data_IF_763849723005
#
_entry.id   IF_763849723005
#
_cell.length_a   1.000
_cell.length_b   1.000
_cell.length_c   1.000
_cell.angle_alpha   90.00
_cell.angle_beta   90.00
_cell.angle_gamma   90.00
#
_symmetry.space_group_name_H-M   'P 1'
#
loop_
_entity.id
_entity.type
_entity.pdbx_description
1 polymer ?
#
# COMPACT_ATOMS: atom_id res chain seq x y z
N UNK A 1 10.92 18.54 -32.77
CA UNK A 1 10.88 18.13 -31.39
C UNK A 1 10.24 17.02 -31.63
N UNK A 2 10.45 15.91 -30.98
CA UNK A 2 10.20 14.40 -31.98
C UNK A 2 8.67 14.13 -31.16
N UNK A 3 8.10 13.27 -31.27
CA UNK A 3 6.56 12.49 -30.59
C UNK A 3 6.98 11.99 -29.68
N UNK A 4 7.99 11.33 -29.85
CA UNK A 4 9.05 10.33 -28.59
C UNK A 4 9.19 10.67 -27.63
N UNK A 5 9.32 12.41 -27.59
CA UNK A 5 9.65 12.47 -25.76
C UNK A 5 8.50 13.17 -25.27
N UNK A 6 6.92 13.29 -26.22
CA UNK A 6 5.51 13.09 -25.52
C UNK A 6 5.24 11.88 -25.08
N UNK A 7 5.19 10.79 -25.80
CA UNK A 7 5.23 9.47 -25.00
C UNK A 7 5.89 9.42 -23.13
N UNK A 8 7.22 9.52 -23.39
CA UNK A 8 8.13 9.72 -22.65
C UNK A 8 7.59 10.55 -21.21
N UNK A 9 7.30 11.79 -22.12
CA UNK A 9 6.31 12.59 -20.94
C UNK A 9 5.14 12.43 -19.71
N UNK A 10 4.45 11.42 -21.04
CA UNK A 10 3.22 10.58 -20.22
C UNK A 10 3.24 9.47 -19.28
N UNK A 11 4.59 8.53 -19.69
CA UNK A 11 4.69 7.27 -19.06
C UNK A 11 5.15 8.01 -17.84
N UNK A 12 5.97 8.73 -17.79
CA UNK A 12 6.97 9.55 -16.27
C UNK A 12 5.36 10.09 -15.36
N UNK A 13 4.55 10.75 -15.79
CA UNK A 13 3.66 11.13 -15.02
C UNK A 13 2.72 9.97 -14.98
N UNK A 14 2.46 8.75 -15.80
CA UNK A 14 1.40 8.01 -15.00
C UNK A 14 2.29 6.96 -14.08
N UNK A 15 3.85 6.85 -13.81
CA UNK A 15 4.47 5.76 -12.94
C UNK A 15 4.51 6.82 -11.63
N UNK A 16 4.23 8.39 -11.77
CA UNK A 16 4.18 9.43 -10.49
C UNK A 16 2.77 8.93 -9.78
N UNK A 17 2.03 9.24 -10.74
CA UNK A 17 0.33 8.95 -10.58
C UNK A 17 0.62 7.73 -9.84
N UNK A 18 0.22 6.62 -10.54
CA UNK A 18 0.68 5.48 -9.76
C UNK A 18 1.17 4.68 -8.47
N UNK A 19 2.69 5.29 -7.95
CA UNK A 19 3.62 5.59 -6.89
C UNK A 19 2.07 5.91 -5.92
N UNK A 20 1.63 7.35 -6.06
CA UNK A 20 0.77 8.01 -5.18
C UNK A 20 -0.21 7.23 -4.85
N UNK A 21 -0.95 6.37 -5.48
CA UNK A 21 -2.21 5.90 -5.49
C UNK A 21 -1.87 4.27 -4.81
N UNK A 22 -0.60 3.47 -4.66
CA UNK A 22 -0.42 2.78 -4.40
C UNK A 22 0.11 3.71 -3.08
N UNK A 23 0.60 4.28 -2.66
CA UNK A 23 0.80 4.43 -1.32
C UNK A 23 -0.46 5.15 -0.01
N UNK A 24 -1.30 5.64 -1.05
CA UNK A 24 -3.01 6.25 -0.56
C UNK A 24 -3.01 5.22 0.10
N UNK A 25 -3.50 3.97 -1.30
CA UNK A 25 -4.04 2.72 -0.61
C UNK A 25 -3.18 1.77 0.22
N UNK A 26 -2.13 1.44 0.01
CA UNK A 26 -1.35 0.76 1.25
C UNK A 26 -1.54 1.43 2.86
N UNK A 27 -1.95 3.21 2.80
CA UNK A 27 -2.36 3.49 4.14
C UNK A 27 -3.44 3.40 4.45
N UNK A 28 -4.36 2.96 3.77
CA UNK A 28 -5.52 2.42 4.08
C UNK A 28 -6.14 1.20 4.85
N UNK A 29 -4.96 0.58 4.96
CA UNK A 29 -5.10 -0.91 5.79
C UNK A 29 -5.46 -1.00 6.79
N UNK A 30 -6.11 -1.35 7.36
CA UNK A 30 -6.69 -1.50 9.17
C UNK A 30 -5.88 -1.86 9.41
N UNK A 31 -5.04 -3.50 9.09
CA UNK A 31 -4.00 -3.86 10.22
C UNK A 31 -2.76 -3.26 9.68
N UNK A 32 -1.57 -2.83 11.15
CA UNK A 32 -0.47 -2.02 10.63
C UNK A 32 0.61 -2.89 10.14
N UNK A 33 0.72 -4.25 10.16
CA UNK A 33 1.83 -5.15 9.24
C UNK A 33 1.45 -4.67 7.54
N UNK A 34 0.38 -4.67 7.18
CA UNK A 34 -0.51 -4.97 5.99
C UNK A 34 -0.09 -3.05 5.23
N UNK A 35 -0.22 -2.13 6.29
CA UNK A 35 -0.04 -0.42 5.97
C UNK A 35 0.96 -0.70 5.72
N UNK A 36 2.32 -0.97 6.31
CA UNK A 36 3.77 -0.28 6.50
C UNK A 36 4.16 -1.52 5.55
N UNK A 37 3.93 -2.73 5.30
CA UNK A 37 4.41 -3.94 3.90
C UNK A 37 4.20 -3.07 2.86
N UNK A 38 2.94 -3.02 2.32
CA UNK A 38 2.94 -2.14 1.32
C UNK A 38 3.32 -0.89 1.23
N UNK A 39 3.51 -0.20 2.08
CA UNK A 39 4.51 0.94 2.02
C UNK A 39 5.82 0.97 1.16
N UNK A 40 6.37 0.12 2.19
CA UNK A 40 7.64 -0.34 2.33
C UNK A 40 8.00 -0.86 1.11
N UNK A 41 7.15 -2.03 0.30
CA UNK A 41 7.13 -2.48 -0.57
C UNK A 41 6.82 -2.18 -1.99
N UNK A 42 5.92 -0.89 -1.88
CA UNK A 42 5.73 0.53 -3.11
C UNK A 42 7.15 1.01 -2.79
N UNK A 43 7.82 1.51 -2.31
CA UNK A 43 8.99 2.57 -2.01
C UNK A 43 10.18 1.15 -2.78
N UNK A 44 10.14 0.07 -2.34
CA UNK A 44 11.48 -0.32 -2.54
C UNK A 44 11.22 -1.18 -4.42
N UNK A 45 10.18 -1.38 -5.12
CA UNK A 45 9.26 -1.80 -6.17
C UNK A 45 10.45 -0.70 -7.64
N UNK A 46 9.81 1.10 -6.77
CA UNK A 46 9.56 1.92 -7.39
C UNK A 46 11.28 2.18 -7.65
N UNK A 47 12.27 2.19 -6.11
CA UNK A 47 13.63 2.71 -6.58
C UNK A 47 14.66 1.60 -7.10
N UNK A 48 13.90 -0.32 -7.08
CA UNK A 48 14.78 -1.20 -7.79
C UNK A 48 14.44 -1.15 -9.00
N UNK A 49 13.49 -0.39 -9.74
CA UNK A 49 13.26 0.16 -11.16
C UNK A 49 13.12 1.13 -11.52
N UNK A 50 13.92 2.00 -10.78
CA UNK A 50 14.14 3.69 -11.04
C UNK A 50 15.28 3.78 -12.62
N UNK A 51 15.83 3.20 -12.84
CA UNK A 51 16.95 2.68 -13.97
C UNK A 51 16.63 2.05 -14.92
N UNK A 52 15.71 1.91 -14.91
CA UNK A 52 15.11 0.93 -16.12
C UNK A 52 14.80 2.14 -17.04
N UNK A 53 15.04 2.03 -18.38
CA UNK A 53 14.91 3.16 -19.58
C UNK A 53 14.09 1.94 -20.56
N UNK A 54 14.27 0.79 -20.71
CA UNK A 54 13.55 0.10 -22.12
C UNK A 54 11.82 0.57 -22.05
N UNK A 55 11.30 0.97 -23.20
CA UNK A 55 9.61 1.38 -22.97
C UNK A 55 8.77 -0.17 -22.47
N UNK A 56 9.29 -0.65 -22.78
CA UNK A 56 8.23 -2.23 -23.06
C UNK A 56 8.08 -2.27 -21.64
N UNK A 57 9.89 -2.76 -21.20
CA UNK A 57 9.69 -3.04 -19.45
C UNK A 57 9.07 -2.19 -18.58
N UNK A 58 9.03 -0.80 -19.14
CA UNK A 58 8.73 0.36 -18.19
C UNK A 58 6.79 0.07 -18.17
N UNK A 59 6.27 -0.01 -19.52
CA UNK A 59 4.96 -0.67 -19.60
C UNK A 59 4.53 -1.95 -18.75
N UNK A 60 5.31 -2.77 -18.74
CA UNK A 60 4.65 -4.26 -18.15
C UNK A 60 5.00 -3.35 -16.54
N UNK A 61 6.14 -2.98 -16.11
CA UNK A 61 6.03 -2.41 -14.86
C UNK A 61 4.79 -1.67 -14.26
N UNK A 62 4.51 -1.09 -15.00
CA UNK A 62 3.51 -0.24 -15.11
C UNK A 62 1.91 -0.97 -14.70
N UNK A 63 1.57 -1.37 -15.96
CA UNK A 63 0.78 -2.77 -15.65
C UNK A 63 0.88 -3.72 -14.33
N UNK A 64 2.21 -4.23 -14.45
CA UNK A 64 2.33 -4.87 -12.98
C UNK A 64 1.48 -4.02 -11.71
N UNK A 65 2.26 -2.89 -11.86
CA UNK A 65 1.60 -1.95 -10.38
C UNK A 65 0.05 -1.22 -10.50
N UNK A 66 -0.43 -1.26 -11.66
CA UNK A 66 -1.70 -1.19 -11.72
C UNK A 66 -2.48 -2.88 -10.89
N UNK A 67 -2.07 -4.05 -11.48
CA UNK A 67 -2.79 -5.25 -11.25
C UNK A 67 -2.72 -5.17 -9.66
N UNK A 68 -1.42 -4.82 -8.92
CA UNK A 68 -0.93 -4.88 -7.48
C UNK A 68 -2.33 -3.72 -6.67
N UNK A 69 -2.49 -2.21 -7.38
CA UNK A 69 -3.24 -1.44 -6.67
C UNK A 69 -4.48 -2.07 -6.37
N UNK A 70 -5.23 -2.67 -7.83
CA UNK A 70 -6.41 -3.38 -8.01
C UNK A 70 -6.49 -4.19 -6.61
N UNK A 71 -5.56 -5.40 -6.11
CA UNK A 71 -5.22 -6.34 -5.45
C UNK A 71 -5.20 -5.40 -4.01
N UNK A 72 -4.57 -4.51 -3.97
CA UNK A 72 -4.71 -3.77 -2.04
C UNK A 72 -5.66 -2.42 -2.31
N UNK A 73 -6.95 -2.94 -3.11
CA UNK A 73 -8.11 -1.94 -2.95
C UNK A 73 -9.16 -3.23 -2.35
N UNK A 74 -9.22 -4.41 -3.31
CA UNK A 74 -9.92 -5.22 -2.96
C UNK A 74 -9.70 -5.91 -1.30
N UNK A 75 -8.60 -6.22 -1.10
CA UNK A 75 -7.72 -6.46 0.35
C UNK A 75 -7.79 -5.34 1.77
N UNK A 76 -7.72 -3.87 1.01
CA UNK A 76 -8.21 -3.07 2.02
C UNK A 76 -9.56 -2.78 2.44
N UNK A 77 -10.09 -2.99 1.75
CA UNK A 77 -12.09 -3.45 1.72
C UNK A 77 -12.60 -4.84 2.28
N UNK A 78 -11.80 -5.79 2.26
CA UNK A 78 -11.82 -6.77 2.61
C UNK A 78 -11.39 -6.76 4.47
N UNK A 79 -10.27 -6.65 4.44
CA UNK A 79 -9.72 -5.97 5.75
C UNK A 79 -10.55 -5.34 6.93
N UNK A 80 -11.46 -4.45 6.24
CA UNK A 80 -12.67 -3.49 6.60
C UNK A 80 -13.59 -4.43 6.95
N UNK A 81 -13.97 -5.05 6.86
CA UNK A 81 -15.12 -6.26 7.27
C UNK A 81 -14.62 -7.23 8.31
N UNK A 82 -13.34 -7.55 8.47
CA UNK A 82 -12.92 -8.42 9.29
C UNK A 82 -11.64 -7.35 10.17
N UNK A 83 -12.14 -6.30 10.78
CA UNK A 83 -10.81 -5.81 11.75
C UNK A 83 -10.67 -6.42 12.40
N UNK A 84 -9.00 -6.84 13.25
CA UNK A 84 -8.70 -7.36 14.20
C UNK A 84 -8.60 -6.45 15.19
N UNK A 85 -8.54 -6.67 16.37
CA UNK A 85 -8.28 -5.42 17.79
C UNK A 85 -6.63 -5.12 17.16
N UNK A 86 -6.40 -3.82 17.32
CA UNK A 86 -5.29 -3.03 17.15
C UNK A 86 -3.93 -3.73 17.98
N UNK A 87 -3.45 -3.97 17.20
CA UNK A 87 -1.80 -4.82 17.73
C UNK A 87 -1.46 -4.07 18.87
N UNK A 88 -0.44 -4.89 19.99
CA UNK A 88 0.54 -4.14 21.08
C UNK A 88 1.28 -2.65 20.42
N UNK A 89 1.46 -2.99 19.51
CA UNK A 89 2.72 -1.99 18.57
C UNK A 89 1.95 -0.75 18.03
N UNK A 90 0.56 -0.82 17.85
CA UNK A 90 -0.45 0.26 17.53
C UNK A 90 -0.60 1.34 18.83
N UNK A 91 -0.57 0.64 20.07
CA UNK A 91 -0.65 1.43 20.83
C UNK A 91 0.37 2.61 21.05
N UNK A 92 -0.20 3.92 20.63
CA UNK A 92 1.15 4.98 21.43
C UNK A 92 1.81 4.83 22.63
N UNK A 93 2.63 5.65 23.22
CA UNK A 93 3.61 5.77 24.48
C UNK A 93 2.69 5.61 25.79
N UNK A 94 1.11 6.13 25.05
CA UNK A 94 0.14 6.49 26.02
C UNK A 94 -0.69 5.55 26.55
N UNK A 95 -0.91 4.35 25.50
CA UNK A 95 -1.50 3.24 26.10
C UNK A 95 -2.64 3.24 25.54
N UNK A 96 -3.34 4.75 25.20
CA UNK A 96 -4.78 5.23 25.55
C UNK A 96 -5.80 4.65 24.10
N UNK A 97 -6.19 3.41 24.46
CA UNK A 97 -7.40 3.34 23.39
C UNK A 97 -8.81 3.74 22.81
N UNK A 98 -8.65 4.42 22.22
CA UNK A 98 -10.13 5.66 21.98
C UNK A 98 -11.53 4.55 22.33
N UNK A 99 -11.27 3.82 23.21
CA UNK A 99 -12.75 3.28 23.63
C UNK A 99 -13.76 2.28 23.17
N UNK A 100 -12.99 1.99 22.00
CA UNK A 100 -14.26 1.59 21.39
C UNK A 100 -14.26 0.38 21.21
N UNK A 101 -13.21 -0.48 21.49
CA UNK A 101 -12.85 -1.92 21.47
C UNK A 101 -12.28 -2.60 23.15
N UNK A 102 -13.53 -3.08 23.55
CA UNK A 102 -13.46 -4.08 25.20
C UNK A 102 -12.68 -5.07 24.39
N UNK A 103 -11.41 -5.44 25.37
CA UNK A 103 -10.85 -6.54 25.19
C UNK A 103 -11.10 -7.54 26.17
N UNK A 104 -12.21 -8.49 25.56
CA UNK A 104 -13.18 -9.36 26.06
C UNK A 104 -11.77 -10.49 26.69
N UNK A 105 -11.32 -10.48 27.83
CA UNK A 105 -10.26 -11.39 28.37
C UNK A 105 -11.23 -12.43 28.60
N UNK A 106 -11.60 -13.41 27.97
CA UNK A 106 -11.89 -14.63 28.45
C UNK A 106 -10.39 -15.48 28.83
N UNK A 107 -10.35 -15.29 30.04
CA UNK A 107 -10.23 -16.12 31.23
C UNK A 107 -10.21 -17.14 31.28
N UNK A 108 -10.65 -18.16 30.13
CA UNK A 108 -11.02 -19.51 30.71
C UNK A 108 -10.62 -19.80 32.40
N UNK A 109 -11.29 -19.85 33.23
CA UNK A 109 -11.08 -20.82 34.49
C UNK A 109 -10.86 -22.56 34.22
N UNK A 110 -9.85 -23.08 34.36
CA UNK A 110 -9.73 -23.89 34.57
C UNK A 110 -9.30 -24.35 36.50
#
# INVERSE_FOLDING_TARGET
>A
MSAVSGLKGDMAQQARSLYRQLLRQGGQFPAYNFRDYAKRRTRDAFRANAAVQDERDIQELLQKGLKELQAMKRQTVVGQFYQFDRLVVEGGISGKDDGSIVRQTDTGHD
#
